data_IF_778303552709
#
_entry.id   IF_778303552709
#
_cell.length_a   1.000
_cell.length_b   1.000
_cell.length_c   1.000
_cell.angle_alpha   90.00
_cell.angle_beta   90.00
_cell.angle_gamma   90.00
#
_symmetry.space_group_name_H-M   'P 1'
#
loop_
_entity.id
_entity.type
_entity.pdbx_description
1 polymer ?
#
# COMPACT_ATOMS: atom_id res chain seq x y z
N UNK A 1 1.85 -0.31 17.09
CA UNK A 1 3.06 -0.52 16.93
C UNK A 1 3.70 0.44 15.92
N UNK A 2 4.63 1.26 15.85
CA UNK A 2 5.13 2.53 15.12
C UNK A 2 6.13 1.67 14.20
N UNK A 3 5.79 1.90 12.56
CA UNK A 3 6.58 1.86 11.80
C UNK A 3 7.27 2.42 10.76
N UNK A 4 8.43 3.52 10.42
CA UNK A 4 9.21 4.40 10.06
C UNK A 4 9.68 3.96 8.71
N UNK A 5 9.59 4.49 7.69
CA UNK A 5 10.71 4.14 6.54
C UNK A 5 11.02 5.98 6.01
N UNK A 6 12.22 6.59 6.44
CA UNK A 6 12.37 7.72 5.96
C UNK A 6 11.16 9.08 6.34
N UNK A 7 10.82 9.52 5.88
CA UNK A 7 9.64 10.49 5.96
C UNK A 7 8.46 9.95 6.27
N UNK A 8 8.26 8.68 6.12
CA UNK A 8 7.14 7.83 6.17
C UNK A 8 6.62 7.51 7.65
N UNK A 9 5.60 7.00 8.15
CA UNK A 9 5.09 6.75 9.44
C UNK A 9 3.65 6.45 9.31
N UNK A 10 3.49 4.96 9.86
CA UNK A 10 2.18 4.29 10.02
C UNK A 10 2.06 3.93 11.42
N UNK A 11 1.08 4.17 12.01
CA UNK A 11 0.72 3.54 13.35
C UNK A 11 -0.15 2.93 13.17
N UNK A 12 -0.07 1.52 13.90
CA UNK A 12 -0.95 0.79 14.31
C UNK A 12 -1.46 0.37 15.30
N UNK A 13 -2.80 0.10 15.50
CA UNK A 13 -3.07 -0.31 17.39
C UNK A 13 -4.05 -1.60 17.24
N UNK A 14 -3.36 -2.02 18.25
CA UNK A 14 -4.01 -3.74 18.17
C UNK A 14 -5.46 -3.81 18.03
N UNK A 15 -6.06 -4.67 17.40
CA UNK A 15 -7.36 -4.35 16.90
C UNK A 15 -7.64 -6.07 16.60
N UNK A 16 -8.46 -7.00 17.77
CA UNK A 16 -8.08 -7.89 17.51
C UNK A 16 -9.48 -8.58 17.19
N UNK A 17 -10.95 -8.07 17.02
CA UNK A 17 -12.02 -8.06 16.52
C UNK A 17 -12.52 -7.91 14.86
N UNK A 18 -10.86 -7.53 14.60
CA UNK A 18 -11.13 -7.21 12.90
C UNK A 18 -11.65 -8.41 12.07
N UNK A 19 -12.43 -7.65 11.23
CA UNK A 19 -12.88 -8.72 10.00
C UNK A 19 -11.77 -8.24 8.71
N UNK A 20 -11.18 -8.79 8.14
CA UNK A 20 -10.42 -8.28 6.93
C UNK A 20 -11.26 -7.91 5.43
N UNK A 21 -12.08 -8.79 5.43
CA UNK A 21 -13.34 -8.99 4.52
C UNK A 21 -14.21 -7.75 4.51
N UNK A 22 -14.26 -7.09 5.47
CA UNK A 22 -15.27 -5.84 6.27
C UNK A 22 -14.40 -4.76 5.94
N UNK A 23 -13.14 -4.77 6.23
CA UNK A 23 -12.19 -3.82 6.44
C UNK A 23 -12.26 -2.50 5.19
N UNK A 24 -12.33 -0.94 6.01
CA UNK A 24 -12.55 -0.09 5.43
C UNK A 24 -11.31 0.94 5.44
N UNK A 25 -10.15 0.50 6.11
CA UNK A 25 -8.91 1.30 6.32
C UNK A 25 -8.31 1.52 5.62
N UNK A 26 -7.28 2.38 5.23
CA UNK A 26 -6.50 2.63 4.21
C UNK A 26 -5.92 4.31 4.15
N UNK A 27 -4.69 4.00 3.60
CA UNK A 27 -4.05 5.49 3.81
C UNK A 27 -3.21 5.67 1.99
N UNK A 28 -2.64 6.38 2.13
CA UNK A 28 -1.39 7.20 0.97
C UNK A 28 -0.72 7.10 1.06
N UNK A 29 0.64 6.90 0.24
CA UNK A 29 1.84 6.66 0.71
C UNK A 29 2.33 7.87 -0.47
N UNK A 30 2.35 8.65 -0.44
CA UNK A 30 3.14 9.91 -0.96
C UNK A 30 4.68 10.20 -1.45
N UNK A 31 5.14 9.69 -2.75
CA UNK A 31 6.42 8.96 -2.92
C UNK A 31 7.21 9.95 -3.73
N UNK A 32 8.49 10.31 -3.69
CA UNK A 32 9.30 10.89 -4.70
C UNK A 32 9.94 10.15 -5.57
N UNK A 33 9.99 8.70 -5.45
CA UNK A 33 10.44 6.97 -6.12
C UNK A 33 9.69 6.49 -5.82
N UNK A 34 8.13 6.22 -6.76
CA UNK A 34 7.55 4.93 -6.74
C UNK A 34 7.85 4.08 -7.06
N UNK A 35 8.60 4.11 -8.12
CA UNK A 35 9.12 2.62 -8.60
C UNK A 35 9.89 1.70 -7.61
N UNK A 36 11.25 3.04 -6.76
CA UNK A 36 11.77 2.38 -5.89
C UNK A 36 11.18 1.41 -4.90
N UNK A 37 10.04 2.27 -4.53
CA UNK A 37 9.32 1.65 -3.77
C UNK A 37 8.69 0.21 -4.10
N UNK A 38 7.94 -0.51 -5.80
CA UNK A 38 7.84 -0.86 -5.63
C UNK A 38 8.87 -1.82 -6.37
N UNK A 39 9.93 -1.76 -6.37
CA UNK A 39 10.88 -2.59 -5.97
C UNK A 39 11.50 -3.48 -5.01
N UNK A 40 11.27 -2.65 -3.97
CA UNK A 40 11.14 -3.28 -1.93
C UNK A 40 9.79 -3.93 -1.89
N UNK A 41 8.66 -3.64 -2.83
CA UNK A 41 7.48 -4.67 -2.78
C UNK A 41 7.58 -5.49 -3.40
N UNK A 42 8.36 -5.92 -4.53
CA UNK A 42 8.36 -7.00 -5.05
C UNK A 42 9.80 -8.19 -4.56
N UNK A 43 10.72 -7.15 -4.28
CA UNK A 43 11.84 -7.88 -3.44
C UNK A 43 11.09 -8.96 -2.19
N UNK A 44 10.19 -7.82 -1.56
CA UNK A 44 9.62 -8.30 -0.30
C UNK A 44 8.53 -9.82 -0.17
N UNK A 45 8.33 -10.12 -1.86
CA UNK A 45 7.47 -11.47 -1.98
C UNK A 45 6.29 -10.94 -2.29
N UNK A 46 5.59 -9.53 -2.32
CA UNK A 46 4.14 -9.29 -2.72
C UNK A 46 3.96 -9.93 -3.95
N UNK A 47 2.90 -10.74 -4.12
CA UNK A 47 2.29 -11.26 -5.36
C UNK A 47 1.56 -10.38 -6.01
N UNK A 48 1.69 -9.99 -7.29
CA UNK A 48 0.54 -9.56 -8.33
C UNK A 48 -0.93 -9.91 -8.38
N UNK A 49 -2.20 -9.85 -7.68
CA UNK A 49 -3.21 -10.33 -8.06
C UNK A 49 -4.42 -9.52 -7.99
N UNK A 50 -5.38 -10.72 -8.47
CA UNK A 50 -6.59 -9.41 -8.49
C UNK A 50 -7.33 -9.96 -7.37
N UNK A 51 -7.22 -11.00 -6.29
CA UNK A 51 -7.95 -11.97 -5.56
C UNK A 51 -7.36 -12.33 -4.34
N UNK A 52 -8.34 -12.23 -2.82
CA UNK A 52 -7.04 -13.20 -2.03
C UNK A 52 -6.49 -11.27 -0.83
N UNK A 53 -5.91 -11.88 0.17
CA UNK A 53 -4.72 -10.76 0.63
C UNK A 53 -3.71 -11.49 1.54
N UNK A 54 -2.33 -10.77 1.59
CA UNK A 54 -2.38 -10.00 1.04
C UNK A 54 -1.64 -9.85 -0.58
N UNK A 55 -1.97 -8.23 -1.03
CA UNK A 55 -1.86 -8.78 -2.94
C UNK A 55 -1.61 -7.54 -3.17
N UNK A 56 -0.71 -7.24 -4.29
CA UNK A 56 -0.50 -6.03 -4.69
C UNK A 56 -0.92 -5.69 -6.37
N UNK A 57 -1.12 -4.22 -6.56
CA UNK A 57 -1.34 -4.35 -8.49
C UNK A 57 -0.22 -2.67 -8.51
N UNK A 58 0.48 -3.20 -9.27
CA UNK A 58 1.69 -2.53 -10.07
C UNK A 58 1.41 -1.40 -10.51
N UNK A 59 2.29 0.23 -10.28
CA UNK A 59 1.25 1.35 -10.61
C UNK A 59 0.75 1.20 -12.09
N UNK A 60 -0.72 2.12 -12.06
CA UNK A 60 -1.01 2.62 -13.36
C UNK A 60 -1.14 4.04 -13.53
N UNK A 61 -1.28 4.46 -14.10
CA UNK A 61 -2.21 6.27 -14.48
C UNK A 61 -3.51 5.79 -14.36
N UNK A 62 -3.97 6.36 -13.51
CA UNK A 62 -5.37 6.17 -13.19
C UNK A 62 -6.13 7.38 -13.73
N UNK A 63 -7.28 7.50 -13.81
CA UNK A 63 -8.45 8.63 -14.16
C UNK A 63 -8.04 9.54 -13.93
N UNK A 64 -7.24 10.29 -12.12
CA UNK A 64 -6.72 11.20 -11.45
C UNK A 64 -5.87 11.93 -11.98
N UNK A 65 -4.73 11.22 -13.22
CA UNK A 65 -3.79 11.64 -13.45
C UNK A 65 -2.67 11.46 -13.04
N UNK A 66 -3.06 10.54 -11.64
CA UNK A 66 -2.13 10.23 -11.12
C UNK A 66 -1.68 9.14 -11.37
N UNK A 67 -0.12 8.18 -10.82
CA UNK A 67 0.40 6.94 -11.14
C UNK A 67 0.02 6.25 -9.69
N UNK A 68 -0.66 5.50 -9.30
CA UNK A 68 -0.72 4.73 -8.44
C UNK A 68 -0.67 3.43 -8.54
N UNK A 69 -0.14 3.39 -7.15
CA UNK A 69 -0.10 1.26 -7.29
C UNK A 69 -0.64 1.14 -5.63
N UNK A 70 -1.62 -0.33 -5.76
CA UNK A 70 -2.05 -0.53 -4.80
C UNK A 70 -1.75 -1.43 -3.55
N UNK A 71 -1.44 -1.30 -2.71
CA UNK A 71 -1.06 -2.49 -1.86
C UNK A 71 -2.11 -2.93 -0.72
N UNK A 72 -2.50 -4.20 -0.38
CA UNK A 72 -3.01 -4.43 0.43
C UNK A 72 -2.83 -5.51 1.30
N UNK A 73 -2.26 -5.65 2.60
CA UNK A 73 -1.54 -5.97 3.71
C UNK A 73 -2.44 -7.28 4.05
N UNK A 74 -2.13 -7.85 5.69
CA UNK A 74 -2.64 -9.55 5.82
C UNK A 74 -3.94 -8.89 6.27
N UNK A 75 -4.19 -7.16 7.04
CA UNK A 75 -5.24 -7.04 7.62
C UNK A 75 -6.19 -6.17 6.90
N UNK A 76 -6.63 -6.41 5.45
CA UNK A 76 -6.88 -6.04 4.36
C UNK A 76 -6.92 -4.34 4.33
N UNK A 77 -5.65 -3.89 5.18
CA UNK A 77 -5.44 -2.24 5.20
C UNK A 77 -5.25 -1.80 3.41
N UNK A 78 -5.82 -0.58 2.99
CA UNK A 78 -5.57 -0.44 1.54
C UNK A 78 -4.46 0.95 1.36
N UNK A 79 -3.41 0.32 1.27
CA UNK A 79 -2.41 1.34 1.34
C UNK A 79 -1.94 2.07 -0.44
N UNK A 80 -2.71 2.89 -0.69
CA UNK A 80 -1.97 3.76 -2.00
C UNK A 80 -0.61 4.01 -2.14
N UNK A 81 -0.28 3.59 -3.12
CA UNK A 81 1.30 4.19 -3.48
C UNK A 81 1.53 5.03 -5.03
N UNK A 82 1.80 6.25 -4.00
CA UNK A 82 1.32 7.28 -5.02
C UNK A 82 2.98 8.33 -5.56
N UNK A 83 2.86 8.66 -7.02
CA UNK A 83 4.25 8.81 -7.41
C UNK A 83 3.63 10.52 -7.14
N UNK A 84 4.41 11.17 -6.04
CA UNK A 84 4.40 12.91 -5.90
C UNK A 84 4.39 13.60 -7.63
N UNK A 85 3.97 14.66 -7.78
CA UNK A 85 3.68 15.45 -8.91
C UNK A 85 5.25 15.86 -9.02
N UNK A 86 5.26 15.85 -10.29
CA UNK A 86 7.52 16.64 -10.30
C UNK A 86 7.33 18.02 -10.00
#
# INVERSE_FOLDING_TARGET
MILQRGGLQLEFFPYPDLDPATSSFGCCLRLDDLDAMVALVNAAGAEEKSTGWPRFKAPQLEASGLRIGYLIDPDCTLVRLIQNPD
#
